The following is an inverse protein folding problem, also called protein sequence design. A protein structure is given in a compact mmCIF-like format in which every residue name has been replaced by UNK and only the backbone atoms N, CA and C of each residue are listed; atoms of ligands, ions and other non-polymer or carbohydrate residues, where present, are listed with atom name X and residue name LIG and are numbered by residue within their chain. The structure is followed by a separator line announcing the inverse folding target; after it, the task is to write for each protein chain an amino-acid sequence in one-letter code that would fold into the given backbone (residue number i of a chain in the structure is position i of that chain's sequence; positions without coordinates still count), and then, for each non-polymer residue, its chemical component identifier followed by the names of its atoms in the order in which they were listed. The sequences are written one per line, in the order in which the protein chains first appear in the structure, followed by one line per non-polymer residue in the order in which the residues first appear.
data_IF_327234192762
#
_entry.id   IF_327234192762
#
_cell.length_a   1.000
_cell.length_b   1.000
_cell.length_c   1.000
_cell.angle_alpha   90.00
_cell.angle_beta   90.00
_cell.angle_gamma   90.00
#
_symmetry.space_group_name_H-M   'P 1'
#
loop_
_entity.id
_entity.type
_entity.pdbx_description
1 polymer ?
#
# COMPACT_ATOMS: atom_id res chain seq x y z
N UNK A 1 -1.78 53.37 22.07
CA UNK A 1 -1.25 52.80 23.40
C UNK A 1 -2.45 51.28 23.27
N UNK A 2 -3.63 51.17 22.76
CA UNK A 2 -4.82 49.90 23.19
C UNK A 2 -4.14 49.14 21.63
N UNK A 3 -3.32 49.51 20.58
CA UNK A 3 -2.75 48.32 19.68
C UNK A 3 -1.77 47.25 19.62
N UNK A 4 -0.74 47.85 20.81
CA UNK A 4 0.38 47.07 21.68
C UNK A 4 -0.32 45.67 22.51
N UNK A 5 -1.20 46.63 23.35
CA UNK A 5 -2.20 45.50 24.59
C UNK A 5 -2.29 44.67 23.50
N UNK A 6 -3.19 44.92 22.75
CA UNK A 6 -4.25 43.07 22.01
C UNK A 6 -3.47 42.49 21.03
N UNK A 7 -2.00 43.25 20.97
CA UNK A 7 -0.78 42.11 20.17
C UNK A 7 -0.28 41.16 20.93
N UNK A 8 -0.14 41.91 22.18
CA UNK A 8 0.77 41.35 23.50
C UNK A 8 0.27 40.13 24.02
N UNK A 9 -1.26 40.36 24.58
CA UNK A 9 -2.41 39.29 24.64
C UNK A 9 -2.29 37.88 24.11
N UNK A 10 -2.63 38.63 22.41
CA UNK A 10 -2.61 37.39 21.51
C UNK A 10 -1.21 36.73 21.16
N UNK A 11 -0.11 36.99 21.31
CA UNK A 11 1.01 36.36 21.57
C UNK A 11 1.21 35.46 22.75
N UNK A 12 0.66 35.78 23.82
CA UNK A 12 0.73 35.22 25.09
C UNK A 12 0.09 34.46 24.87
N UNK A 13 -1.53 34.26 24.50
CA UNK A 13 -2.63 33.34 24.45
C UNK A 13 -1.75 32.27 23.54
N UNK A 14 -1.10 32.23 21.86
CA UNK A 14 -0.43 31.38 21.14
C UNK A 14 0.47 30.68 22.09
N UNK A 15 1.53 31.31 22.86
CA UNK A 15 2.79 30.07 23.55
C UNK A 15 1.68 30.07 24.36
N UNK A 16 0.52 29.86 25.07
CA UNK A 16 0.40 29.36 26.16
C UNK A 16 -0.77 27.73 25.41
N UNK A 17 -0.93 28.25 24.20
CA UNK A 17 -1.46 26.84 24.01
C UNK A 17 -0.70 25.84 23.74
N UNK A 18 0.17 26.74 22.33
CA UNK A 18 1.51 25.66 22.00
C UNK A 18 2.23 24.69 23.51
N UNK A 19 2.69 25.75 24.64
CA UNK A 19 3.34 25.02 25.45
C UNK A 19 1.79 23.87 26.55
N UNK A 20 0.74 23.85 26.80
CA UNK A 20 -0.39 23.04 26.68
C UNK A 20 -0.42 21.96 25.96
N UNK A 21 -0.31 22.55 24.56
CA UNK A 21 -0.54 21.33 23.71
C UNK A 21 1.40 20.31 23.94
N UNK A 22 2.06 21.02 23.78
CA UNK A 22 3.27 19.99 24.28
C UNK A 22 3.45 19.59 25.21
N UNK A 23 3.12 19.93 26.54
CA UNK A 23 2.83 19.68 27.59
C UNK A 23 1.49 17.76 27.98
N UNK A 24 0.91 17.91 27.11
CA UNK A 24 -0.14 17.34 26.84
C UNK A 24 0.22 15.77 26.10
N UNK A 25 1.12 16.71 25.07
CA UNK A 25 1.18 15.36 23.99
C UNK A 25 2.18 13.93 24.02
N UNK A 26 2.83 14.15 25.17
CA UNK A 26 3.46 13.03 26.11
C UNK A 26 2.53 12.35 27.01
N UNK A 27 1.76 13.05 27.53
CA UNK A 27 0.56 12.43 28.17
C UNK A 27 -0.53 11.60 27.52
N UNK A 28 -0.93 12.22 26.46
CA UNK A 28 -1.61 11.20 25.03
C UNK A 28 -1.08 10.27 24.51
N UNK A 29 0.15 10.01 24.26
CA UNK A 29 1.27 8.96 23.62
C UNK A 29 0.87 8.24 24.85
N UNK A 30 0.99 8.57 26.69
CA UNK A 30 0.89 7.09 27.26
C UNK A 30 -0.19 6.54 27.90
N UNK A 31 -1.09 7.49 27.88
CA UNK A 31 -2.51 7.06 27.60
C UNK A 31 -2.98 5.48 26.79
N UNK A 32 -2.27 5.46 25.93
CA UNK A 32 -2.80 4.19 24.70
C UNK A 32 -1.51 3.48 25.04
N UNK A 33 -1.21 2.92 25.81
CA UNK A 33 -0.43 1.96 25.56
C UNK A 33 -1.07 0.00 25.14
N UNK A 34 -1.45 0.29 24.22
CA UNK A 34 -1.75 -0.77 23.23
C UNK A 34 -1.22 -1.87 23.02
N UNK A 35 -1.54 -3.19 24.26
CA UNK A 35 -0.96 -4.26 24.12
C UNK A 35 -0.67 -5.15 22.74
N UNK A 36 0.40 -5.76 22.39
CA UNK A 36 1.05 -5.75 21.57
C UNK A 36 0.34 -7.19 21.01
N UNK A 37 -0.76 -7.59 20.10
CA UNK A 37 -1.64 -8.04 19.34
C UNK A 37 -0.66 -8.74 18.08
N UNK A 38 -1.28 -10.17 17.89
CA UNK A 38 -0.98 -11.16 16.99
C UNK A 38 -1.55 -10.94 15.25
N UNK A 39 -2.67 -9.83 15.19
CA UNK A 39 -3.30 -9.33 14.04
C UNK A 39 -3.13 -9.88 12.62
N UNK A 40 -3.23 -10.03 11.47
CA UNK A 40 -3.24 -10.37 10.50
C UNK A 40 -3.69 -9.39 9.65
N UNK A 41 -3.38 -8.62 9.33
CA UNK A 41 -4.02 -7.70 8.02
C UNK A 41 -4.38 -8.02 6.97
N UNK A 42 -5.20 -8.62 6.73
CA UNK A 42 -5.84 -8.84 5.40
C UNK A 42 -5.93 -8.52 4.37
N UNK A 43 -5.46 -6.73 3.87
CA UNK A 43 -5.70 -5.93 3.20
C UNK A 43 -4.37 -5.10 2.86
N UNK A 44 -3.67 -5.32 2.64
CA UNK A 44 -2.29 -4.62 1.96
C UNK A 44 -2.00 -4.63 0.77
N UNK A 45 -2.04 -3.29 0.37
CA UNK A 45 -1.16 -2.78 -1.19
C UNK A 45 -0.46 -2.66 -1.41
N UNK A 46 0.31 -3.10 -2.77
CA UNK A 46 1.06 -2.96 -3.24
C UNK A 46 0.96 -2.06 -4.49
N UNK A 47 2.29 -1.93 -5.27
CA UNK A 47 1.95 -1.11 -6.43
C UNK A 47 3.63 -1.35 -6.62
N UNK A 48 4.08 -1.01 -8.19
CA UNK A 48 5.00 -1.54 -8.92
C UNK A 48 5.33 -0.60 -10.51
N UNK A 49 6.21 0.03 -10.92
CA UNK A 49 6.56 0.69 -11.91
C UNK A 49 6.83 -0.21 -13.17
N UNK A 50 7.65 -1.43 -12.91
CA UNK A 50 7.49 -2.16 -13.74
C UNK A 50 9.20 -2.85 -13.89
N UNK A 51 9.89 -1.96 -13.30
CA UNK A 51 11.22 -1.85 -12.82
C UNK A 51 11.50 -3.07 -12.05
N UNK A 52 13.06 -3.31 -12.66
CA UNK A 52 14.07 -4.76 -12.23
C UNK A 52 12.44 -6.29 -12.78
N UNK A 53 12.07 -6.15 -13.82
CA UNK A 53 12.05 -7.66 -14.04
C UNK A 53 9.92 -7.75 -13.39
N UNK A 54 9.46 -6.82 -12.01
CA UNK A 54 8.42 -7.51 -11.29
C UNK A 54 6.87 -7.63 -12.73
N UNK A 55 7.43 -7.02 -13.51
CA UNK A 55 6.37 -6.95 -14.60
C UNK A 55 5.14 -5.89 -14.24
N UNK A 56 5.15 -5.48 -13.30
CA UNK A 56 4.15 -4.30 -12.84
C UNK A 56 3.81 -3.08 -13.89
N UNK A 57 2.53 -2.52 -13.13
CA UNK A 57 2.99 -1.15 -14.03
C UNK A 57 1.63 0.12 -13.71
N UNK A 58 1.67 0.96 -13.60
CA UNK A 58 0.55 2.06 -13.64
C UNK A 58 0.32 2.25 -14.68
N UNK A 59 -0.65 3.14 -15.60
CA UNK A 59 -0.86 3.83 -16.35
C UNK A 59 -0.20 5.51 -16.56
N UNK A 60 0.10 5.55 -17.94
CA UNK A 60 0.31 6.89 -18.03
C UNK A 60 -1.15 8.15 -17.23
N UNK A 61 -1.72 8.26 -17.09
CA UNK A 61 -3.11 8.40 -16.84
C UNK A 61 -2.94 8.89 -14.85
N UNK A 62 -2.42 7.83 -14.48
CA UNK A 62 -2.55 7.63 -13.43
C UNK A 62 -1.18 8.01 -13.14
N UNK A 63 -0.11 7.73 -13.40
CA UNK A 63 1.27 8.24 -13.04
C UNK A 63 1.42 9.76 -13.45
N UNK A 64 0.45 10.46 -14.39
CA UNK A 64 0.56 11.61 -14.72
C UNK A 64 -0.25 12.34 -13.46
N UNK A 65 -1.19 12.06 -12.83
CA UNK A 65 -2.37 12.74 -11.56
C UNK A 65 -1.73 12.99 -10.10
N UNK A 66 -1.97 14.27 -10.30
CA UNK A 66 -1.70 14.76 -8.50
C UNK A 66 -1.63 14.09 -7.47
N UNK A 67 -2.37 12.61 -7.88
CA UNK A 67 -2.74 11.80 -6.52
C UNK A 67 -1.48 10.63 -6.78
N UNK A 68 -0.74 10.43 -8.01
CA UNK A 68 0.48 9.91 -7.58
C UNK A 68 1.49 10.24 -6.37
N UNK A 69 2.37 11.30 -6.16
CA UNK A 69 3.04 11.58 -5.03
C UNK A 69 2.58 10.85 -4.11
N UNK A 70 0.87 11.16 -3.72
CA UNK A 70 0.11 10.73 -2.37
C UNK A 70 0.62 9.17 -2.59
N UNK A 71 0.09 8.52 -3.30
CA UNK A 71 0.36 7.03 -3.15
C UNK A 71 1.60 6.08 -2.96
N UNK A 72 2.30 7.03 -3.75
CA UNK A 72 4.49 6.82 -3.06
C UNK A 72 4.49 7.43 -1.63
N UNK A 73 4.01 8.29 -0.98
CA UNK A 73 3.85 8.67 0.30
C UNK A 73 3.23 7.51 0.84
N UNK A 74 2.19 7.06 0.71
CA UNK A 74 1.65 5.99 1.39
C UNK A 74 1.70 4.91 1.23
N UNK A 75 2.74 4.73 0.58
CA UNK A 75 3.38 3.16 0.37
C UNK A 75 5.00 3.70 0.72
N UNK A 76 5.36 4.37 1.59
CA UNK A 76 6.62 5.19 2.31
C UNK A 76 7.71 4.92 1.35
N UNK A 77 7.16 5.25 0.08
CA UNK A 77 8.85 5.09 -1.07
C UNK A 77 8.33 6.50 -1.68
N UNK A 78 9.94 6.66 -2.20
CA UNK A 78 9.69 7.44 -3.39
C UNK A 78 10.43 7.21 -4.63
N UNK A 79 9.91 7.81 -6.09
CA UNK A 79 9.73 7.33 -7.36
C UNK A 79 11.51 7.09 -7.45
N UNK A 80 12.17 7.79 -7.19
CA UNK A 80 13.63 7.50 -7.15
C UNK A 80 14.06 6.34 -6.42
N UNK A 81 13.16 5.85 -5.30
CA UNK A 81 13.90 4.51 -4.90
C UNK A 81 13.16 3.34 -5.32
N UNK A 82 11.81 3.43 -5.85
CA UNK A 82 11.81 2.43 -6.97
C UNK A 82 12.64 2.49 -8.89
N UNK A 83 13.08 3.44 -8.57
CA UNK A 83 13.91 3.76 -9.85
C UNK A 83 15.14 2.52 -9.85
N UNK A 84 16.01 2.96 -8.38
CA UNK A 84 17.14 2.64 -8.18
C UNK A 84 16.89 1.18 -7.21
N UNK A 85 16.11 0.80 -7.01
CA UNK A 85 16.07 -0.49 -6.55
C UNK A 85 15.55 -1.68 -6.55
N UNK A 86 14.26 -0.92 -7.63
CA UNK A 86 13.22 -1.85 -8.10
C UNK A 86 11.91 -1.73 -7.29
N UNK A 87 11.06 -2.22 -7.76
CA UNK A 87 9.68 -2.31 -7.00
C UNK A 87 9.66 -3.29 -5.66
N UNK A 88 10.90 -3.80 -5.47
CA UNK A 88 10.68 -4.74 -4.14
C UNK A 88 11.00 -3.98 -3.37
N UNK A 89 11.14 -2.69 -3.38
CA UNK A 89 11.45 -1.60 -2.30
C UNK A 89 10.38 -1.53 -1.61
N UNK A 90 9.27 -1.77 -2.21
CA UNK A 90 8.01 -1.06 -1.71
C UNK A 90 7.29 -2.47 -0.84
N UNK A 91 7.65 -3.89 -1.26
CA UNK A 91 7.55 -4.63 -0.34
C UNK A 91 8.34 -4.89 0.98
N UNK A 92 9.46 -4.03 1.02
CA UNK A 92 10.52 -4.28 2.17
C UNK A 92 10.07 -3.45 2.93
N UNK A 93 9.46 -1.68 2.40
CA UNK A 93 8.85 -1.22 3.24
C UNK A 93 7.33 -1.61 4.23
N UNK A 94 6.71 -2.31 3.22
CA UNK A 94 5.53 -2.85 3.83
C UNK A 94 6.03 -3.41 5.32
N UNK A 95 7.22 -4.60 4.72
CA UNK A 95 8.02 -5.50 5.79
C UNK A 95 8.17 -4.72 6.79
N UNK A 96 8.84 -4.06 6.73
CA UNK A 96 9.46 -2.94 8.00
C UNK A 96 8.35 -2.40 9.10
N UNK A 97 7.16 -1.43 8.16
CA UNK A 97 6.08 -1.08 8.61
C UNK A 97 5.04 -2.07 9.53
N UNK A 98 5.18 -3.48 9.10
CA UNK A 98 4.24 -4.19 10.25
C UNK A 98 5.36 -4.83 11.15
N UNK A 99 6.63 -5.06 11.21
CA UNK A 99 7.76 -5.21 11.64
C UNK A 99 7.54 -4.12 13.25
N UNK A 100 7.62 -3.16 13.07
CA UNK A 100 7.33 -2.04 13.51
C UNK A 100 5.74 -1.84 14.01
N UNK A 101 4.89 -2.83 13.67
CA UNK A 101 3.45 -1.85 14.12
C UNK A 101 3.43 -3.05 15.20
N UNK A 102 2.55 -2.11 16.64
CA UNK A 102 2.43 -3.15 17.93
C UNK A 102 1.28 -3.75 18.06
N UNK A 103 0.27 -4.02 16.65
CA UNK A 103 -1.04 -4.13 16.90
C UNK A 103 -0.95 -5.47 15.77
N UNK A 104 -0.17 -5.22 14.53
CA UNK A 104 -0.15 -6.35 13.29
C UNK A 104 1.17 -6.86 13.59
N UNK A 105 0.83 -8.24 13.18
CA UNK A 105 1.86 -8.82 13.39
C UNK A 105 2.50 -9.89 12.16
N UNK A 106 1.80 -9.75 11.20
CA UNK A 106 1.88 -10.40 9.79
C UNK A 106 0.48 -9.54 8.76
N UNK A 107 1.05 -9.22 7.65
CA UNK A 107 0.03 -8.89 6.68
C UNK A 107 -0.07 -9.72 5.03
N UNK A 108 -0.94 -9.48 4.81
CA UNK A 108 -1.52 -9.70 3.52
C UNK A 108 -1.44 -8.80 2.62
N UNK A 109 -0.24 -9.46 1.50
CA UNK A 109 0.22 -8.44 0.56
C UNK A 109 -0.49 -8.74 -0.71
N UNK A 110 -1.15 -8.02 -1.73
CA UNK A 110 -2.42 -8.35 -2.33
C UNK A 110 -1.59 -7.83 -4.02
N UNK A 111 -1.83 -9.12 -4.46
CA UNK A 111 -1.74 -8.87 -6.12
C UNK A 111 -3.03 -7.53 -6.58
N UNK A 112 -2.78 -7.41 -8.02
CA UNK A 112 -3.98 -7.12 -8.90
C UNK A 112 -4.01 -6.94 -10.17
N UNK A 113 -4.82 -8.02 -10.46
CA UNK A 113 -5.32 -8.10 -11.72
C UNK A 113 -5.99 -7.13 -12.47
N UNK A 114 -5.60 -6.90 -14.14
CA UNK A 114 -6.36 -5.94 -14.48
C UNK A 114 -7.38 -5.96 -15.69
N UNK A 115 -8.11 -5.63 -16.35
CA UNK A 115 -9.11 -5.71 -17.14
C UNK A 115 -8.26 -6.66 -18.24
N UNK A 116 -9.57 -7.22 -18.69
CA UNK A 116 -9.80 -8.08 -19.42
C UNK A 116 -10.41 -8.07 -21.06
N UNK A 117 -9.89 -8.33 -21.92
CA UNK A 117 -10.21 -8.34 -23.38
C UNK A 117 -11.14 -9.02 -23.83
N UNK A 118 -11.99 -9.23 -24.84
CA UNK A 118 -12.84 -10.19 -25.62
C UNK A 118 -12.23 -11.63 -25.63
N UNK A 119 -10.92 -11.59 -25.64
CA UNK A 119 -10.01 -13.08 -26.29
C UNK A 119 -9.35 -13.64 -24.58
N UNK A 120 -10.18 -12.55 -23.55
CA UNK A 120 -9.62 -13.56 -22.31
C UNK A 120 -8.42 -13.20 -21.65
N UNK A 121 -7.66 -12.20 -22.51
CA UNK A 121 -5.97 -11.46 -22.33
C UNK A 121 -6.69 -9.89 -21.44
N UNK A 122 -4.77 -10.08 -20.91
CA UNK A 122 -4.85 -8.49 -19.85
C UNK A 122 -4.41 -7.36 -21.32
N UNK A 123 -5.75 -6.79 -21.04
CA UNK A 123 -5.91 -5.40 -21.79
C UNK A 123 -4.98 -4.26 -21.10
N UNK A 124 -4.05 -4.04 -21.86
CA UNK A 124 -2.90 -3.29 -20.94
C UNK A 124 -3.04 -1.97 -21.28
N UNK A 125 -4.11 -1.43 -22.23
CA UNK A 125 -4.82 0.21 -22.75
C UNK A 125 -5.69 0.32 -21.31
N UNK A 126 -6.84 -0.58 -21.31
CA UNK A 126 -7.85 -0.50 -20.57
C UNK A 126 -7.37 -0.20 -19.13
N UNK A 127 -6.45 -0.97 -18.63
CA UNK A 127 -6.04 -1.42 -16.97
C UNK A 127 -5.18 -0.17 -16.63
N UNK A 128 -5.54 0.08 -15.40
CA UNK A 128 -4.76 1.86 -14.94
C UNK A 128 -4.11 0.81 -13.93
N UNK A 129 -3.79 0.01 -13.25
CA UNK A 129 -2.55 -0.40 -12.16
C UNK A 129 -3.12 -2.01 -12.47
N UNK A 130 -1.56 -2.51 -12.51
CA UNK A 130 -1.20 -3.99 -12.64
C UNK A 130 -0.27 -4.48 -11.78
N UNK A 131 -0.41 -5.72 -10.26
CA UNK A 131 0.52 -6.50 -10.08
C UNK A 131 0.45 -7.76 -10.19
N UNK A 132 1.83 -8.36 -10.89
CA UNK A 132 1.00 -9.61 -11.16
C UNK A 132 1.52 -10.85 -10.49
N UNK A 133 0.94 -12.02 -10.21
CA UNK A 133 1.05 -12.27 -9.03
C UNK A 133 2.27 -13.92 -9.36
N UNK A 134 3.01 -13.17 -10.16
CA UNK A 134 4.18 -13.88 -10.04
C UNK A 134 5.39 -13.36 -9.72
N UNK A 135 5.43 -11.84 -9.20
CA UNK A 135 5.56 -11.28 -8.34
C UNK A 135 5.83 -10.76 -7.10
N UNK A 136 4.67 -11.51 -6.61
CA UNK A 136 4.62 -11.37 -5.04
C UNK A 136 4.79 -12.80 -4.88
N UNK A 137 4.89 -14.11 -5.58
CA UNK A 137 5.20 -15.19 -5.42
C UNK A 137 6.68 -15.26 -5.38
N UNK A 138 6.98 -14.70 -6.26
CA UNK A 138 8.46 -14.73 -6.56
C UNK A 138 9.61 -14.09 -5.20
N UNK A 139 8.98 -12.87 -4.34
CA UNK A 139 9.55 -11.69 -3.92
C UNK A 139 8.48 -12.11 -2.44
N UNK A 140 7.70 -12.57 -2.03
CA UNK A 140 7.15 -12.34 -0.95
C UNK A 140 7.81 -13.57 0.36
N UNK A 141 8.30 -14.94 -0.35
CA UNK A 141 9.32 -15.83 0.19
C UNK A 141 10.26 -15.08 1.43
N UNK A 142 10.79 -14.01 0.77
CA UNK A 142 11.81 -13.71 1.98
C UNK A 142 11.57 -12.62 2.77
N UNK A 143 10.26 -12.38 3.30
CA UNK A 143 9.74 -11.76 3.86
C UNK A 143 8.64 -12.45 5.43
N UNK A 144 9.06 -12.63 6.13
CA UNK A 144 8.70 -13.84 7.51
C UNK A 144 7.05 -13.44 7.85
N UNK A 145 6.89 -11.57 7.96
CA UNK A 145 5.78 -11.07 8.41
C UNK A 145 4.80 -10.86 6.80
N UNK A 146 5.06 -10.77 5.72
CA UNK A 146 4.25 -10.77 4.76
C UNK A 146 3.50 -12.38 4.44
N UNK A 147 2.18 -12.28 3.87
CA UNK A 147 1.56 -13.52 3.32
C UNK A 147 0.98 -12.99 1.54
N UNK A 148 0.48 -13.79 0.82
CA UNK A 148 0.41 -13.75 0.19
C UNK A 148 -0.99 -13.42 -0.65
N UNK A 149 -1.49 -12.17 -1.26
CA UNK A 149 -2.77 -12.59 -1.52
C UNK A 149 -2.77 -12.85 -2.93
N UNK A 150 -3.56 -13.26 -3.44
CA UNK A 150 -3.41 -13.70 -5.25
C UNK A 150 -4.83 -12.55 -5.94
N UNK A 151 -4.65 -12.52 -7.28
CA UNK A 151 -6.08 -11.39 -8.08
C UNK A 151 -5.98 -12.24 -8.94
N UNK A 152 -6.98 -12.43 -10.19
CA UNK A 152 -7.31 -13.39 -10.81
C UNK A 152 -8.72 -12.53 -11.56
N UNK A 153 -8.63 -11.90 -12.74
CA UNK A 153 -10.28 -11.60 -12.90
C UNK A 153 -10.73 -12.81 -13.86
N UNK A 154 -11.59 -13.23 -13.40
CA UNK A 154 -12.83 -14.29 -13.63
C UNK A 154 -12.76 -14.04 -15.38
N UNK A 155 -12.63 -13.44 -15.92
CA UNK A 155 -12.90 -13.23 -17.53
C UNK A 155 -11.55 -13.66 -18.30
N UNK A 156 -10.15 -14.22 -17.51
CA UNK A 156 -9.19 -14.56 -18.13
C UNK A 156 -9.62 -15.80 -18.69
N UNK A 157 -8.86 -16.34 -19.77
CA UNK A 157 -8.91 -17.52 -20.41
C UNK A 157 -8.39 -18.68 -19.16
N UNK A 158 -7.75 -18.35 -18.90
CA UNK A 158 -6.34 -19.02 -18.08
C UNK A 158 -6.77 -18.99 -16.55
N UNK A 159 -7.86 -18.67 -15.91
CA UNK A 159 -8.66 -18.26 -14.51
C UNK A 159 -8.37 -19.27 -13.58
N UNK A 160 -8.65 -20.51 -14.00
CA UNK A 160 -8.46 -22.09 -13.34
C UNK A 160 -7.10 -22.43 -12.98
N UNK A 161 -6.63 -22.69 -14.48
CA UNK A 161 -5.51 -22.70 -14.02
C UNK A 161 -4.50 -21.67 -13.61
N UNK A 162 -4.95 -20.43 -13.40
CA UNK A 162 -3.65 -19.31 -12.65
C UNK A 162 -4.62 -19.67 -10.66
N UNK A 163 -5.82 -20.29 -10.63
CA UNK A 163 -6.34 -19.81 -9.29
C UNK A 163 -5.33 -21.42 -8.84
N UNK A 164 -5.29 -22.45 -9.91
CA UNK A 164 -4.29 -23.48 -9.12
C UNK A 164 -2.84 -23.26 -9.01
N UNK A 165 -2.29 -22.50 -9.59
CA UNK A 165 -0.77 -22.11 -9.32
C UNK A 165 -0.34 -21.17 -7.94
N UNK A 166 -1.51 -20.62 -7.99
CA UNK A 166 -1.00 -19.28 -6.67
C UNK A 166 -2.22 -20.11 -5.62
N UNK A 167 -2.75 -20.99 -5.92
CA UNK A 167 -3.02 -21.81 -4.27
C UNK A 167 -2.22 -22.50 -3.80
N UNK A 168 -1.55 -23.26 -5.01
CA UNK A 168 -0.25 -24.31 -4.64
C UNK A 168 0.79 -23.24 -4.05
N UNK A 169 0.73 -21.98 -4.69
CA UNK A 169 1.94 -20.91 -4.15
C UNK A 169 1.45 -20.25 -2.38
N UNK A 170 0.33 -21.14 -2.09
CA UNK A 170 0.54 -20.54 -0.54
C UNK A 170 -0.67 -19.39 -0.39
N UNK A 171 -1.10 -18.53 -1.64
CA UNK A 171 -2.27 -17.67 -1.41
C UNK A 171 -3.66 -17.88 -0.36
N UNK A 172 -3.33 -17.10 0.70
CA UNK A 172 -4.39 -17.45 1.68
C UNK A 172 -5.94 -16.72 1.03
N UNK A 173 -6.10 -15.84 0.16
CA UNK A 173 -7.16 -15.52 -0.59
C UNK A 173 -6.72 -15.05 -2.40
N UNK A 174 -8.06 -14.74 -2.79
CA UNK A 174 -7.83 -14.22 -4.38
C UNK A 174 -8.89 -12.65 -3.81
N UNK A 175 -8.37 -11.59 -4.26
CA UNK A 175 -9.28 -10.18 -4.23
C UNK A 175 -9.40 -10.24 -5.52
N UNK A 176 -10.75 -9.36 -5.78
CA UNK A 176 -11.42 -8.74 -7.15
C UNK A 176 -11.33 -7.13 -6.64
N UNK A 177 -11.20 -6.09 -7.68
CA UNK A 177 -11.95 -5.06 -7.83
C UNK A 177 -12.75 -4.37 -9.00
N UNK A 178 -13.95 -5.18 -8.44
CA UNK A 178 -15.02 -5.17 -9.86
C UNK A 178 -14.96 -4.31 -10.62
N UNK A 179 -15.21 -2.94 -9.84
CA UNK A 179 -15.27 -1.17 -10.76
C UNK A 179 -13.62 -1.03 -11.40
N UNK A 180 -12.79 -1.82 -11.35
CA UNK A 180 -11.10 -1.68 -11.96
C UNK A 180 -11.22 -2.39 -12.83
N UNK A 181 -11.45 -3.74 -12.03
CA UNK A 181 -11.05 -5.01 -13.43
C UNK A 181 -12.14 -5.51 -14.61
N UNK A 182 -13.12 -4.58 -14.17
CA UNK A 182 -14.58 -4.45 -15.19
C UNK A 182 -15.32 -5.50 -15.29
N UNK A 183 -15.53 -6.13 -13.65
CA UNK A 183 -16.33 -7.37 -13.98
C UNK A 183 -17.50 -7.13 -13.33
N UNK A 184 -18.49 -7.20 -13.92
CA UNK A 184 -20.09 -7.53 -14.17
C UNK A 184 -20.70 -8.53 -12.79
#
# INVERSE_FOLDING_TARGET
MRLLRNGFVGILLVSATGLIVWLLTPTLSRIVDVPRTDYLDMHVHTAGLGLLGSGAFINDAMRSSYKFPVYLYALGVSAEEIETQGDIVVLRNISRQVGESRRVARAVVLAMDGVINARGELDVDQTQIYVPNSFLMRELPQFDNLAFGASINPYRVDALDRLERVADAGALLVKWIPNIMLID
#
